data_IF_661409001585
#
_entry.id   IF_661409001585
#
_cell.length_a   1.000
_cell.length_b   1.000
_cell.length_c   1.000
_cell.angle_alpha   90.00
_cell.angle_beta   90.00
_cell.angle_gamma   90.00
#
_symmetry.space_group_name_H-M   'P 1'
#
loop_
_entity.id
_entity.type
_entity.pdbx_description
1 polymer ?
#
# COMPACT_ATOMS: atom_id res chain seq x y z
N UNK A 1 -25.07 -51.16 78.52
CA UNK A 1 -23.45 -50.96 79.57
C UNK A 1 -23.23 -52.45 79.62
N UNK A 2 -21.40 -52.89 80.31
CA UNK A 2 -21.13 -51.71 80.36
C UNK A 2 -19.53 -52.02 79.50
N UNK A 3 -18.54 -50.99 79.45
CA UNK A 3 -16.99 -50.74 80.27
C UNK A 3 -16.31 -51.74 79.42
N UNK A 4 -14.94 -51.29 79.39
CA UNK A 4 -13.39 -51.17 79.62
C UNK A 4 -13.25 -52.29 78.94
N UNK A 5 -11.65 -52.51 78.48
CA UNK A 5 -10.31 -51.68 79.16
C UNK A 5 -9.46 -52.06 77.80
N UNK A 6 -8.65 -51.24 77.10
CA UNK A 6 -7.37 -50.74 77.64
C UNK A 6 -6.22 -51.91 77.36
N UNK A 7 -5.43 -50.90 76.32
CA UNK A 7 -3.67 -51.18 76.42
C UNK A 7 -3.91 -52.27 75.27
N UNK A 8 -2.43 -52.59 74.71
CA UNK A 8 -1.29 -51.53 74.82
C UNK A 8 0.03 -52.22 73.41
N UNK A 9 0.91 -51.47 73.13
CA UNK A 9 2.15 -52.06 72.55
C UNK A 9 1.91 -53.18 70.98
N UNK A 10 2.64 -52.87 69.98
CA UNK A 10 4.73 -52.41 69.89
C UNK A 10 4.58 -53.38 68.30
N UNK A 11 6.15 -52.77 67.58
CA UNK A 11 6.26 -53.14 66.97
C UNK A 11 6.23 -54.63 66.70
N UNK A 12 5.94 -55.03 65.28
CA UNK A 12 6.99 -55.57 64.22
C UNK A 12 6.54 -56.09 62.28
N UNK A 13 7.66 -55.48 62.36
CA UNK A 13 7.40 -55.35 60.10
C UNK A 13 6.62 -56.93 59.98
N UNK A 14 6.16 -56.82 58.85
CA UNK A 14 6.15 -58.19 58.23
C UNK A 14 5.91 -57.24 56.87
N UNK A 15 7.05 -57.23 55.68
CA UNK A 15 6.54 -57.32 54.32
C UNK A 15 6.31 -58.46 54.53
N UNK A 16 5.16 -58.33 53.14
CA UNK A 16 4.85 -59.43 52.17
C UNK A 16 4.64 -58.65 50.86
N UNK A 17 5.37 -58.89 49.87
CA UNK A 17 5.52 -58.82 48.34
C UNK A 17 3.62 -59.09 47.72
N UNK A 18 3.27 -58.10 47.65
CA UNK A 18 1.97 -58.20 46.85
C UNK A 18 1.77 -57.64 45.53
N UNK A 19 1.91 -57.64 44.53
CA UNK A 19 1.31 -56.91 42.78
C UNK A 19 0.38 -56.62 42.96
N UNK A 20 0.23 -55.27 42.86
CA UNK A 20 -1.03 -54.78 42.03
C UNK A 20 -0.76 -53.19 41.90
N UNK A 21 -1.53 -52.74 40.69
CA UNK A 21 -1.98 -51.50 40.11
C UNK A 21 -1.29 -50.29 40.00
N UNK A 22 -1.31 -49.74 39.24
CA UNK A 22 -1.99 -48.57 38.84
C UNK A 22 -0.65 -47.11 38.56
N UNK A 23 0.33 -47.12 37.43
CA UNK A 23 0.38 -46.01 37.38
C UNK A 23 -0.24 -45.15 35.82
N UNK A 24 -1.10 -44.03 36.57
CA UNK A 24 -1.64 -43.23 36.14
C UNK A 24 -0.65 -42.21 35.41
N UNK A 25 -0.81 -42.31 34.66
CA UNK A 25 0.27 -41.09 33.55
C UNK A 25 -0.54 -39.54 34.60
N UNK A 26 0.62 -39.47 34.77
CA UNK A 26 0.90 -37.88 35.55
C UNK A 26 0.04 -36.78 34.84
N UNK A 27 -0.81 -35.98 35.46
CA UNK A 27 -1.56 -35.01 35.07
C UNK A 27 -0.48 -33.29 34.53
N UNK A 28 -0.31 -33.57 33.13
CA UNK A 28 0.32 -32.48 32.40
C UNK A 28 -0.16 -30.90 33.36
N UNK A 29 0.25 -30.41 33.96
CA UNK A 29 0.14 -29.08 34.91
C UNK A 29 0.22 -27.74 33.93
N UNK A 30 0.57 -28.31 33.02
CA UNK A 30 0.75 -27.06 31.60
C UNK A 30 -0.51 -25.99 32.08
N UNK A 31 -0.32 -24.98 31.89
CA UNK A 31 -1.36 -23.65 32.09
C UNK A 31 -2.18 -23.93 30.70
N UNK A 32 -3.39 -24.31 30.74
CA UNK A 32 -3.85 -24.48 29.69
C UNK A 32 -3.73 -23.34 28.86
N UNK A 33 -2.90 -22.83 27.55
CA UNK A 33 -3.40 -21.65 27.24
C UNK A 33 -4.97 -21.14 27.01
N UNK A 34 -4.56 -20.10 27.11
CA UNK A 34 -6.52 -19.32 26.72
C UNK A 34 -6.97 -19.56 25.59
N UNK A 35 -7.91 -20.37 25.65
CA UNK A 35 -8.73 -20.31 24.23
C UNK A 35 -9.45 -19.39 23.96
N UNK A 36 -8.77 -18.47 23.20
CA UNK A 36 -9.03 -17.29 22.35
C UNK A 36 -10.16 -17.97 21.76
N UNK A 37 -11.61 -17.81 22.06
CA UNK A 37 -12.62 -18.11 21.04
C UNK A 37 -12.90 -16.70 20.01
N UNK A 38 -11.97 -17.11 18.68
CA UNK A 38 -12.14 -16.13 17.80
C UNK A 38 -12.80 -16.67 17.14
N UNK A 39 -14.04 -15.59 17.23
CA UNK A 39 -15.39 -15.93 16.82
C UNK A 39 -15.38 -15.89 14.68
N UNK A 40 -14.96 -16.90 14.80
CA UNK A 40 -14.05 -17.31 13.43
C UNK A 40 -14.49 -16.96 12.29
N UNK A 41 -14.18 -15.55 11.75
CA UNK A 41 -14.13 -15.37 10.82
C UNK A 41 -13.42 -16.28 9.56
N UNK A 42 -13.76 -16.99 8.95
CA UNK A 42 -14.00 -18.04 8.04
C UNK A 42 -12.77 -17.10 6.73
N UNK A 43 -12.02 -16.75 6.90
CA UNK A 43 -11.11 -15.76 5.31
C UNK A 43 -11.60 -16.61 4.60
N UNK A 44 -12.56 -15.86 3.46
CA UNK A 44 -13.09 -16.20 2.28
C UNK A 44 -11.85 -16.73 1.17
N UNK A 45 -11.07 -17.88 1.10
CA UNK A 45 -10.51 -18.09 0.10
C UNK A 45 -9.54 -19.30 -0.21
N UNK A 46 -9.54 -19.99 -0.90
CA UNK A 46 -8.44 -20.85 -1.00
C UNK A 46 -7.58 -21.42 -0.04
N UNK A 47 -7.36 -21.83 1.00
CA UNK A 47 -6.06 -22.17 1.59
C UNK A 47 -5.11 -23.15 0.97
N UNK A 48 -4.00 -22.43 0.87
CA UNK A 48 -3.46 -23.44 -0.61
C UNK A 48 -2.27 -24.01 0.86
N UNK A 49 -1.67 -25.11 1.10
CA UNK A 49 -0.95 -25.77 1.64
C UNK A 49 0.85 -25.50 0.94
N UNK A 50 1.70 -25.11 2.01
CA UNK A 50 2.47 -24.61 1.62
C UNK A 50 3.61 -25.93 2.09
N UNK A 51 4.51 -25.47 1.28
CA UNK A 51 5.80 -26.76 0.85
C UNK A 51 6.55 -26.82 2.60
N UNK A 52 7.02 -25.39 3.30
CA UNK A 52 7.22 -25.73 4.52
C UNK A 52 6.65 -26.03 5.59
N UNK A 53 5.47 -26.38 5.42
CA UNK A 53 4.27 -26.84 5.90
C UNK A 53 3.50 -25.52 6.56
N UNK A 54 2.49 -25.36 7.13
CA UNK A 54 1.29 -24.41 7.23
C UNK A 54 0.41 -24.84 5.77
N UNK A 55 -0.88 -23.23 6.03
CA UNK A 55 -1.71 -23.05 5.11
C UNK A 55 -1.40 -21.58 4.69
N UNK A 56 -1.17 -20.98 3.24
CA UNK A 56 -1.37 -19.78 3.09
C UNK A 56 -2.89 -19.28 2.37
N UNK A 57 -2.90 -17.87 2.59
CA UNK A 57 -4.22 -17.81 1.38
C UNK A 57 -3.97 -17.33 0.04
N UNK A 58 -4.37 -17.73 -0.74
CA UNK A 58 -4.09 -17.63 -2.29
C UNK A 58 -4.41 -16.08 -2.73
N UNK A 59 -4.09 -15.47 -3.17
CA UNK A 59 -4.71 -14.09 -3.81
C UNK A 59 -3.86 -13.90 -5.24
N UNK A 60 -4.92 -12.87 -5.51
CA UNK A 60 -4.15 -12.03 -6.73
C UNK A 60 -3.70 -11.07 -6.81
N UNK A 61 -3.25 -10.70 -8.17
CA UNK A 61 -2.56 -9.13 -7.89
C UNK A 61 -3.42 -8.22 -7.63
N UNK A 62 -2.78 -7.49 -6.82
CA UNK A 62 -3.83 -6.39 -5.81
C UNK A 62 -4.23 -5.63 -7.13
N UNK A 63 -4.57 -4.99 -6.95
CA UNK A 63 -5.75 -4.03 -8.19
C UNK A 63 -5.67 -2.48 -7.27
N UNK A 64 -4.70 -1.46 -7.82
CA UNK A 64 -5.23 -0.19 -7.20
C UNK A 64 -6.58 0.48 -7.43
N UNK A 65 -7.03 1.36 -6.54
CA UNK A 65 -8.58 1.41 -6.97
C UNK A 65 -8.96 3.15 -6.68
N UNK A 66 -9.30 3.52 -5.09
CA UNK A 66 -9.38 5.31 -4.96
C UNK A 66 -7.69 5.76 -4.99
N UNK A 67 -7.72 6.88 -5.64
CA UNK A 67 -6.64 7.72 -5.78
C UNK A 67 -7.05 9.34 -5.83
N UNK A 68 -6.42 10.11 -5.57
CA UNK A 68 -6.20 11.59 -4.86
C UNK A 68 -4.96 12.16 -6.02
N UNK A 69 -5.11 13.23 -6.77
CA UNK A 69 -4.13 14.10 -7.64
C UNK A 69 -3.39 14.70 -6.65
N UNK A 70 -1.94 15.02 -6.70
CA UNK A 70 -1.46 15.94 -5.53
C UNK A 70 -0.17 16.29 -6.27
N UNK A 71 0.38 17.65 -5.86
CA UNK A 71 1.47 18.35 -6.59
C UNK A 71 2.15 19.37 -5.39
N UNK A 72 3.25 19.47 -5.92
CA UNK A 72 3.74 20.11 -4.79
C UNK A 72 5.14 20.76 -5.08
N UNK A 73 5.94 21.85 -4.64
CA UNK A 73 7.33 22.52 -5.07
C UNK A 73 8.01 22.86 -3.53
N UNK A 74 8.89 22.67 -3.72
CA UNK A 74 9.89 22.98 -2.36
C UNK A 74 11.24 23.90 -2.80
N UNK A 75 11.71 24.40 -2.38
CA UNK A 75 12.55 25.24 -2.35
C UNK A 75 13.74 25.59 -0.88
N UNK A 76 14.92 25.33 -1.13
CA UNK A 76 15.70 25.65 -0.09
C UNK A 76 17.41 25.73 -0.30
N UNK A 77 18.43 26.80 0.36
CA UNK A 77 19.64 26.95 0.17
C UNK A 77 20.26 25.95 0.86
N UNK A 78 20.11 24.66 1.00
CA UNK A 78 20.34 23.85 2.05
C UNK A 78 20.69 22.84 1.47
N UNK A 79 21.68 22.11 1.19
CA UNK A 79 21.79 21.19 0.04
C UNK A 79 23.40 20.58 -0.02
N UNK A 80 23.38 19.45 -0.21
CA UNK A 80 24.94 19.33 -0.25
C UNK A 80 24.74 17.79 -0.49
N UNK A 81 26.44 17.21 -0.81
CA UNK A 81 26.60 16.05 -1.35
C UNK A 81 26.49 15.64 -2.65
N UNK A 82 26.11 14.71 -3.02
CA UNK A 82 25.66 14.49 -4.98
C UNK A 82 24.41 14.49 -4.77
N UNK A 83 23.44 14.44 -3.80
CA UNK A 83 22.06 14.80 -4.33
C UNK A 83 20.86 16.12 -2.81
N UNK A 84 21.49 17.03 -3.33
CA UNK A 84 21.25 18.35 -2.89
C UNK A 84 19.78 18.19 -2.48
N UNK A 85 18.73 17.61 -2.95
CA UNK A 85 17.86 18.16 -3.52
C UNK A 85 17.11 16.84 -2.39
N UNK A 86 17.50 15.69 -2.07
CA UNK A 86 16.71 14.76 -1.19
C UNK A 86 15.85 15.18 -0.06
N UNK A 87 16.93 15.25 0.92
CA UNK A 87 16.52 15.85 2.43
C UNK A 87 16.23 17.19 2.57
N UNK A 88 16.40 17.99 1.16
CA UNK A 88 15.52 19.41 1.16
C UNK A 88 14.20 19.86 0.92
N UNK A 89 14.83 20.27 -0.68
CA UNK A 89 13.13 20.52 -1.49
C UNK A 89 12.43 19.46 -2.17
N UNK A 90 13.13 18.40 -2.18
CA UNK A 90 12.32 16.99 -2.22
C UNK A 90 11.32 16.91 -1.13
N UNK A 91 11.62 17.05 -0.11
CA UNK A 91 10.79 16.76 0.98
C UNK A 91 10.09 18.02 1.28
N UNK A 92 10.20 19.26 1.47
CA UNK A 92 9.59 20.50 1.12
C UNK A 92 8.00 19.62 -0.14
N UNK A 93 8.90 19.30 -0.88
CA UNK A 93 7.99 19.58 -2.24
C UNK A 93 6.77 18.12 -2.00
N UNK A 94 7.16 17.06 -1.20
CA UNK A 94 6.60 16.17 -0.74
C UNK A 94 5.38 17.00 0.63
N UNK A 95 5.71 17.76 1.42
CA UNK A 95 5.08 18.12 2.18
C UNK A 95 3.98 19.33 1.98
N UNK A 96 4.29 20.13 0.99
CA UNK A 96 3.46 20.82 0.27
C UNK A 96 2.20 19.91 -0.35
N UNK A 97 2.41 18.89 -0.61
CA UNK A 97 1.69 17.51 -1.76
C UNK A 97 1.21 16.76 -0.68
N UNK A 98 1.11 16.80 0.84
CA UNK A 98 0.55 16.37 2.09
C UNK A 98 0.96 14.90 1.77
N UNK A 99 1.83 14.58 0.92
CA UNK A 99 2.68 13.18 1.14
C UNK A 99 4.06 12.93 2.27
N UNK A 100 4.42 13.91 2.16
CA UNK A 100 5.76 13.58 3.11
C UNK A 100 5.97 12.57 4.31
N UNK A 101 4.47 12.52 4.99
CA UNK A 101 4.85 11.42 5.67
C UNK A 101 5.04 9.46 5.37
N UNK A 102 4.89 9.52 3.68
CA UNK A 102 4.65 8.48 3.53
C UNK A 102 5.91 7.44 2.57
N UNK A 103 6.06 6.59 2.55
CA UNK A 103 7.07 5.59 1.75
C UNK A 103 6.82 5.86 0.26
N UNK A 104 7.08 6.75 -0.56
CA UNK A 104 6.57 6.55 -1.61
C UNK A 104 7.19 5.38 -2.65
N UNK A 105 6.51 4.43 -3.41
CA UNK A 105 6.69 3.62 -4.65
C UNK A 105 6.25 4.01 -5.63
N UNK A 106 7.16 4.13 -6.75
CA UNK A 106 6.86 4.41 -8.31
C UNK A 106 6.24 3.86 -8.52
N UNK A 107 4.93 3.80 -9.83
CA UNK A 107 3.86 2.69 -10.13
C UNK A 107 4.74 3.34 -11.63
N UNK A 108 4.19 2.39 -12.83
CA UNK A 108 4.31 2.26 -14.26
C UNK A 108 2.69 2.56 -14.83
N UNK A 109 2.70 3.76 -15.73
CA UNK A 109 1.38 4.39 -16.30
C UNK A 109 0.12 3.71 -16.74
N UNK A 110 -0.32 2.44 -16.18
CA UNK A 110 -1.52 1.60 -16.22
C UNK A 110 -2.64 2.06 -14.73
N UNK A 111 -3.86 2.42 -15.06
CA UNK A 111 -4.99 2.63 -14.50
C UNK A 111 -5.97 1.57 -15.13
N UNK A 112 -6.04 0.55 -13.67
CA UNK A 112 -7.55 -0.62 -14.14
C UNK A 112 -8.69 0.47 -13.93
N UNK A 113 -10.12 -0.39 -15.04
CA UNK A 113 -11.40 0.70 -15.08
C UNK A 113 -11.80 0.50 -13.66
N UNK A 114 -11.48 -0.16 -12.45
CA UNK A 114 -12.28 0.34 -11.28
C UNK A 114 -11.21 1.60 -10.80
N UNK A 115 -10.51 2.03 -11.30
CA UNK A 115 -9.89 3.47 -10.76
C UNK A 115 -10.67 4.54 -10.25
N UNK A 116 -10.50 5.03 -9.20
CA UNK A 116 -11.81 6.29 -9.31
C UNK A 116 -10.94 7.33 -8.44
N UNK A 117 -10.86 8.55 -8.53
CA UNK A 117 -10.43 9.71 -8.26
C UNK A 117 -11.29 9.99 -7.02
N UNK A 118 -10.79 10.28 -5.69
CA UNK A 118 -11.11 11.25 -4.66
C UNK A 118 -10.92 12.28 -4.27
N UNK A 119 -10.83 13.17 -4.00
CA UNK A 119 -10.21 14.54 -3.16
C UNK A 119 -9.18 13.89 -2.20
N UNK A 120 -8.29 14.64 -1.76
CA UNK A 120 -7.52 15.04 -0.99
C UNK A 120 -7.98 14.55 0.62
N UNK A 121 -8.78 15.85 1.04
CA UNK A 121 -9.57 15.17 1.80
C UNK A 121 -10.40 13.86 2.72
N UNK A 122 -10.94 13.60 1.27
CA UNK A 122 -11.24 11.90 1.89
C UNK A 122 -9.81 10.68 1.83
N UNK A 123 -9.16 11.10 1.24
CA UNK A 123 -8.10 10.13 1.58
C UNK A 123 -7.05 10.66 2.75
N UNK A 124 -7.09 11.66 2.73
CA UNK A 124 -6.05 12.17 4.50
C UNK A 124 -7.02 11.13 5.91
N UNK A 125 -8.05 10.58 6.12
CA UNK A 125 -8.38 10.35 7.57
C UNK A 125 -7.86 8.70 7.33
N UNK A 126 -7.22 7.97 6.34
CA UNK A 126 -6.94 6.62 5.75
C UNK A 126 -5.38 6.62 6.08
N UNK A 127 -4.74 8.34 5.97
CA UNK A 127 -3.38 8.41 6.03
C UNK A 127 -2.74 7.81 7.38
N UNK A 128 -1.38 7.39 7.07
CA UNK A 128 -0.36 6.35 8.60
C UNK A 128 0.81 7.25 7.88
N UNK A 129 1.41 7.40 9.03
CA UNK A 129 2.98 7.48 8.87
C UNK A 129 3.82 6.49 8.57
N UNK A 130 4.42 6.60 7.73
CA UNK A 130 5.16 5.43 7.22
C UNK A 130 5.04 4.55 6.06
N UNK A 131 3.52 4.26 5.98
CA UNK A 131 2.92 3.56 5.05
C UNK A 131 3.41 3.91 3.96
N UNK A 132 3.17 2.63 3.33
CA UNK A 132 3.59 2.98 1.13
C UNK A 132 2.66 3.47 0.87
N UNK A 133 2.80 4.96 -0.12
CA UNK A 133 2.21 5.25 -1.07
C UNK A 133 2.69 5.38 -2.54
N UNK A 134 1.88 4.11 -3.04
CA UNK A 134 2.15 3.71 -4.95
C UNK A 134 1.59 4.71 -5.17
N UNK A 135 2.48 5.47 -6.53
CA UNK A 135 1.97 6.31 -7.16
C UNK A 135 2.44 6.40 -8.38
N UNK A 136 1.65 7.07 -9.26
CA UNK A 136 2.69 7.45 -10.68
C UNK A 136 2.84 8.75 -10.40
N UNK A 137 4.32 9.19 -10.59
CA UNK A 137 4.68 10.54 -10.35
C UNK A 137 5.82 11.02 -11.02
N UNK A 138 5.82 12.38 -11.52
CA UNK A 138 6.68 13.40 -12.10
C UNK A 138 7.47 13.94 -11.26
N UNK A 139 9.07 14.05 -11.26
CA UNK A 139 9.86 14.57 -9.96
C UNK A 139 10.67 15.52 -11.23
N UNK A 140 10.65 16.55 -10.90
CA UNK A 140 12.12 17.93 -11.83
C UNK A 140 12.46 18.35 -10.48
N UNK A 141 14.08 18.37 -10.60
CA UNK A 141 14.93 19.11 -9.71
C UNK A 141 15.42 20.16 -10.17
N UNK A 142 15.91 21.11 -10.01
CA UNK A 142 16.68 22.02 -10.52
C UNK A 142 17.18 22.85 -9.60
N UNK A 143 18.46 24.35 -10.00
CA UNK A 143 19.12 24.94 -9.12
C UNK A 143 18.18 26.54 -9.24
N UNK A 144 18.83 27.45 -8.62
CA UNK A 144 18.47 28.98 -8.74
C UNK A 144 18.68 29.31 -9.75
N UNK A 145 17.49 29.82 -10.32
CA UNK A 145 16.87 30.46 -11.69
C UNK A 145 16.11 29.73 -12.50
N UNK A 146 16.39 28.35 -12.44
CA UNK A 146 15.62 27.47 -13.30
C UNK A 146 14.22 27.52 -13.72
N UNK A 147 13.48 26.87 -14.35
CA UNK A 147 11.96 27.03 -14.44
C UNK A 147 11.86 25.49 -14.19
N UNK A 148 11.64 24.64 -13.53
CA UNK A 148 11.27 23.14 -13.19
C UNK A 148 9.73 22.66 -13.45
N UNK A 149 9.24 22.13 -14.25
CA UNK A 149 7.94 21.72 -14.49
C UNK A 149 8.12 20.21 -14.24
N UNK A 150 6.83 20.09 -13.52
CA UNK A 150 6.54 17.71 -13.01
C UNK A 150 4.94 18.03 -13.95
N UNK A 151 4.43 17.06 -14.57
CA UNK A 151 2.89 17.27 -14.70
C UNK A 151 2.73 15.33 -14.66
N UNK A 152 1.78 14.87 -14.86
CA UNK A 152 0.66 13.96 -14.63
C UNK A 152 -0.38 14.01 -15.22
N UNK A 153 -0.45 13.30 -16.75
CA UNK A 153 -1.76 13.13 -17.09
C UNK A 153 -2.69 12.12 -16.91
N UNK A 154 -3.67 11.53 -16.62
CA UNK A 154 -4.42 10.70 -17.18
C UNK A 154 -5.64 10.39 -17.72
N UNK A 155 -6.34 9.24 -18.68
CA UNK A 155 -7.24 9.26 -19.13
C UNK A 155 -8.04 7.83 -19.41
N UNK A 156 -8.76 7.33 -19.04
CA UNK A 156 -9.15 6.50 -19.23
C UNK A 156 -9.91 5.60 -20.52
N UNK A 157 -9.82 4.43 -20.94
CA UNK A 157 -10.13 3.86 -22.63
C UNK A 157 -12.07 3.20 -22.12
N UNK A 158 -12.49 3.91 -23.29
CA UNK A 158 -13.88 3.25 -23.30
C UNK A 158 -14.46 2.26 -24.55
N UNK A 159 -14.99 1.23 -24.38
CA UNK A 159 -15.30 0.54 -25.74
C UNK A 159 -16.71 1.53 -26.01
N UNK A 160 -16.52 1.42 -27.43
CA UNK A 160 -17.53 1.74 -28.00
C UNK A 160 -19.08 1.68 -28.05
N UNK A 161 -19.09 0.34 -28.18
CA UNK A 161 -20.32 -0.77 -28.70
C UNK A 161 -21.42 -0.69 -27.28
N UNK A 162 -20.66 -1.09 -26.28
CA UNK A 162 -21.38 -0.67 -24.66
C UNK A 162 -21.23 0.35 -23.65
N UNK A 163 -19.87 1.05 -23.96
CA UNK A 163 -19.67 1.92 -23.04
C UNK A 163 -18.88 1.72 -22.00
N UNK A 164 -18.16 0.49 -21.63
CA UNK A 164 -17.73 -0.14 -21.00
C UNK A 164 -16.29 0.64 -20.75
N UNK A 165 -15.64 0.92 -19.33
CA UNK A 165 -14.50 1.32 -19.04
C UNK A 165 -13.95 0.34 -18.97
N UNK A 166 -12.56 -0.23 -20.11
CA UNK A 166 -11.62 -1.31 -19.86
C UNK A 166 -10.54 -1.17 -18.98
N UNK A 167 -9.92 0.26 -18.50
CA UNK A 167 -8.69 0.19 -18.59
C UNK A 167 -8.28 1.69 -18.61
N UNK A 168 -7.14 2.49 -18.46
CA UNK A 168 -6.51 3.71 -18.56
C UNK A 168 -5.28 3.64 -18.59
N UNK A 169 -4.69 4.70 -18.82
CA UNK A 169 -2.90 5.48 -18.77
C UNK A 169 -3.14 6.95 -17.89
N UNK A 170 -1.99 6.69 -17.80
CA UNK A 170 -1.21 7.97 -17.13
C UNK A 170 -0.22 7.99 -18.18
N UNK A 171 0.62 9.49 -18.11
CA UNK A 171 1.52 10.34 -18.95
C UNK A 171 2.32 10.81 -17.88
N UNK A 172 3.70 11.05 -17.38
CA UNK A 172 4.58 11.84 -16.83
C UNK A 172 5.27 12.88 -17.72
N UNK A 173 5.63 13.98 -17.39
CA UNK A 173 6.47 14.72 -17.84
C UNK A 173 6.99 15.88 -17.13
N UNK A 174 8.27 15.58 -17.05
CA UNK A 174 9.56 16.32 -16.32
C UNK A 174 10.18 17.30 -17.08
N UNK A 175 10.06 18.59 -16.88
CA UNK A 175 11.56 19.46 -17.78
C UNK A 175 11.47 21.02 -17.32
N UNK A 176 11.34 21.66 -18.46
CA UNK A 176 11.62 23.17 -18.45
C UNK A 176 10.50 23.87 -19.04
N UNK A 177 8.90 22.91 -19.40
CA UNK A 177 8.07 23.80 -20.20
C UNK A 177 7.04 24.65 -19.20
N UNK A 178 6.63 25.90 -20.23
CA UNK A 178 5.52 26.26 -19.49
C UNK A 178 4.15 25.19 -19.49
N UNK A 179 3.84 25.55 -18.28
CA UNK A 179 2.25 25.28 -18.03
C UNK A 179 0.87 24.57 -19.32
N UNK A 180 0.73 25.68 -20.01
CA UNK A 180 -0.06 25.05 -21.51
C UNK A 180 1.16 23.95 -22.19
N UNK A 181 2.13 23.82 -22.34
CA UNK A 181 3.18 23.51 -22.94
C UNK A 181 3.07 21.73 -22.63
N UNK A 182 3.18 21.92 -21.04
CA UNK A 182 2.91 20.49 -20.15
C UNK A 182 2.01 19.94 -20.71
N UNK A 183 0.84 20.58 -20.77
CA UNK A 183 -0.49 19.82 -21.06
C UNK A 183 -0.50 19.43 -22.34
N UNK A 184 -0.14 20.22 -23.62
CA UNK A 184 0.06 19.24 -24.60
C UNK A 184 0.94 18.49 -24.96
N UNK A 185 1.62 18.52 -23.99
CA UNK A 185 2.46 17.06 -24.36
C UNK A 185 2.03 15.82 -23.42
N UNK A 186 1.43 15.88 -22.45
CA UNK A 186 0.63 14.92 -21.45
C UNK A 186 -0.41 14.71 -22.26
N UNK A 187 -1.02 15.76 -23.69
CA UNK A 187 -2.44 14.73 -24.16
C UNK A 187 -2.00 14.37 -25.19
N UNK A 188 -0.74 14.82 -25.94
CA UNK A 188 -0.10 13.72 -27.25
C UNK A 188 0.66 13.06 -26.65
N UNK A 189 1.05 12.75 -25.56
CA UNK A 189 1.75 11.40 -24.96
C UNK A 189 0.16 9.99 -24.75
N UNK A 190 -0.61 10.66 -24.25
CA UNK A 190 -2.14 10.11 -23.88
C UNK A 190 -2.59 9.36 -25.06
N UNK A 191 -2.78 10.14 -26.15
CA UNK A 191 -2.98 10.18 -27.25
C UNK A 191 -2.22 8.80 -28.12
N UNK A 192 -1.22 9.19 -28.15
CA UNK A 192 0.31 8.18 -28.81
C UNK A 192 -0.17 6.63 -27.95
N UNK A 193 -0.33 6.70 -26.62
CA UNK A 193 -0.52 5.27 -26.20
C UNK A 193 -1.84 4.96 -26.39
N UNK A 194 -2.45 5.79 -26.64
CA UNK A 194 -4.27 5.01 -26.99
C UNK A 194 -3.92 4.39 -28.38
N UNK A 195 -3.65 5.59 -29.39
CA UNK A 195 -3.70 5.24 -30.79
C UNK A 195 -2.90 3.91 -30.82
N UNK A 196 -1.68 3.51 -29.96
CA UNK A 196 -0.84 2.45 -29.89
C UNK A 196 -1.10 1.10 -29.58
N UNK A 197 -2.28 1.36 -28.41
CA UNK A 197 -2.92 -0.05 -28.20
C UNK A 197 -4.03 -0.24 -27.84
N UNK A 198 -4.96 0.31 -28.62
CA UNK A 198 -6.21 0.35 -29.05
C UNK A 198 -6.96 0.65 -30.41
N UNK A 199 -7.67 -0.34 -31.01
CA UNK A 199 -8.36 0.12 -32.09
C UNK A 199 -9.38 1.40 -31.94
N UNK A 200 -9.40 2.69 -32.76
CA UNK A 200 -9.58 3.62 -32.72
C UNK A 200 -11.29 3.42 -33.19
N UNK A 201 -11.43 2.43 -33.63
CA UNK A 201 -13.04 2.30 -34.75
C UNK A 201 -13.38 1.84 -33.15
N UNK A 202 -13.28 1.11 -32.48
CA UNK A 202 -13.84 0.38 -31.22
C UNK A 202 -13.93 0.85 -30.11
N UNK A 203 -12.83 1.53 -29.53
CA UNK A 203 -12.33 2.33 -28.66
C UNK A 203 -12.26 3.97 -28.76
N UNK A 204 -12.73 4.70 -27.46
CA UNK A 204 -12.21 6.05 -27.58
C UNK A 204 -11.71 6.57 -26.08
N UNK A 205 -10.50 7.45 -26.10
CA UNK A 205 -10.17 7.83 -24.60
C UNK A 205 -11.38 8.24 -24.10
N UNK A 206 -11.44 8.44 -23.18
CA UNK A 206 -12.41 9.51 -22.23
C UNK A 206 -11.42 10.56 -22.07
N UNK A 207 -12.01 11.77 -21.10
CA UNK A 207 -11.54 12.87 -21.31
C UNK A 207 -10.33 12.62 -20.21
N UNK A 208 -9.15 13.74 -21.01
CA UNK A 208 -8.06 13.73 -19.49
C UNK A 208 -8.02 14.51 -18.69
N UNK A 209 -7.10 14.58 -17.35
CA UNK A 209 -7.36 14.78 -15.99
C UNK A 209 -5.84 15.42 -16.22
N UNK A 210 -4.89 16.57 -16.27
CA UNK A 210 -3.98 16.52 -15.49
C UNK A 210 -3.56 17.81 -14.26
N UNK A 211 -2.24 17.48 -13.47
CA UNK A 211 -1.60 18.06 -12.37
C UNK A 211 -0.75 18.20 -13.00
N UNK A 212 -0.38 19.26 -12.70
CA UNK A 212 1.01 20.16 -13.15
C UNK A 212 1.46 21.04 -12.30
N UNK A 213 2.73 21.04 -11.88
CA UNK A 213 3.81 22.07 -11.25
C UNK A 213 4.40 22.58 -12.20
N UNK A 214 4.31 23.97 -12.11
CA UNK A 214 5.85 24.74 -13.33
C UNK A 214 6.17 26.04 -11.72
N UNK A 215 7.26 25.76 -11.71
CA UNK A 215 8.26 26.87 -11.00
C UNK A 215 9.79 27.25 -11.23
N UNK A 216 9.66 28.82 -10.43
CA UNK A 216 10.89 29.32 -10.75
C UNK A 216 12.01 28.98 -9.81
N UNK A 217 12.70 28.50 -9.82
CA UNK A 217 13.68 28.07 -8.03
C UNK A 217 14.39 29.56 -7.70
N UNK A 218 13.57 29.90 -6.61
CA UNK A 218 14.44 31.42 -6.34
C UNK A 218 15.76 30.96 -4.96
N UNK A 219 15.15 29.95 -4.52
CA UNK A 219 16.61 29.61 -3.65
C UNK A 219 17.45 28.40 -4.37
N UNK A 220 19.19 28.41 -3.54
CA UNK A 220 20.03 27.17 -4.40
C UNK A 220 19.63 26.31 -5.07
N UNK A 221 18.29 25.37 -4.11
CA UNK A 221 17.80 24.07 -5.15
C UNK A 221 16.40 24.16 -5.16
N UNK A 222 15.50 23.68 -5.98
CA UNK A 222 14.05 23.40 -6.23
C UNK A 222 13.91 21.77 -6.71
N UNK A 223 12.83 21.52 -6.11
CA UNK A 223 11.74 20.81 -6.81
C UNK A 223 10.43 20.55 -7.50
N UNK A 224 10.06 20.44 -7.78
CA UNK A 224 8.72 20.19 -8.23
C UNK A 224 8.03 18.63 -8.45
N UNK A 225 7.16 18.66 -7.85
CA UNK A 225 6.37 17.07 -8.42
C UNK A 225 5.11 17.57 -8.47
N UNK A 226 4.20 16.33 -9.53
CA UNK A 226 3.04 16.09 -9.88
C UNK A 226 3.06 14.72 -9.60
N UNK A 227 1.74 13.93 -9.11
CA UNK A 227 1.18 12.84 -8.63
C UNK A 227 -0.16 12.35 -8.58
N UNK A 228 -0.26 10.85 -9.06
CA UNK A 228 -1.62 10.24 -9.29
C UNK A 228 -0.85 9.07 -8.12
N UNK A 229 -1.71 9.34 -6.66
CA UNK A 229 -1.34 8.68 -5.70
C UNK A 229 -2.74 7.58 -4.84
N UNK A 230 -2.39 6.21 -4.84
CA UNK A 230 -3.20 5.11 -4.93
C UNK A 230 -3.60 4.83 -3.08
N UNK A 231 -4.75 5.63 -2.96
CA UNK A 231 -5.21 5.29 -0.99
C UNK A 231 -5.75 4.40 -1.13
N UNK A 232 -5.98 2.94 -1.67
CA UNK A 232 -6.96 2.00 -1.65
C UNK A 232 -6.86 0.90 -2.86
N UNK A 233 -7.11 -0.87 -2.55
CA UNK A 233 -6.48 -1.40 -3.30
C UNK A 233 -7.74 -2.68 -2.61
N UNK A 234 -7.85 -3.26 -4.03
CA UNK A 234 -8.60 -4.10 -3.99
C UNK A 234 -7.68 -5.74 -4.50
N UNK A 235 -8.05 -6.22 -3.33
CA UNK A 235 -7.38 -7.82 -3.17
C UNK A 235 -8.10 -8.84 -3.72
N UNK A 236 -7.79 -9.31 -4.78
CA UNK A 236 -8.19 -10.33 -5.37
C UNK A 236 -8.43 -11.82 -4.84
N UNK A 237 -9.48 -12.36 -4.29
CA UNK A 237 -9.44 -13.55 -3.68
C UNK A 237 -9.53 -14.63 -5.16
N UNK A 238 -8.53 -15.51 -5.12
CA UNK A 238 -8.54 -17.02 -6.36
C UNK A 238 -9.53 -17.50 -5.68
N UNK A 239 -9.86 -18.12 -6.71
CA UNK A 239 -11.01 -19.81 -6.87
C UNK A 239 -9.88 -21.14 -6.91
#
# INVERSE_FOLDING_TARGET
MPKRKAASEQHEAKKPEIDSDGQKPEADSSPKKPEIDSGGVRLPGPLVKLHSGGVGLLLGTRIPKDYFLTKGFGETDQGGGVDPWETGSYDLALEMAQIHNFNIVPYTSCLPPEASEITMTNAMPSFHHGAVLECIMAVMHGMQGDRISAGVGAAMVRRKEDKEVVGGFAAEYKGHAQHKHVEQILQSDLSAIFQRRYDTAKFELMGTKYTIMVHEVTKGYGTVLASICFSTYIMPILN
#
